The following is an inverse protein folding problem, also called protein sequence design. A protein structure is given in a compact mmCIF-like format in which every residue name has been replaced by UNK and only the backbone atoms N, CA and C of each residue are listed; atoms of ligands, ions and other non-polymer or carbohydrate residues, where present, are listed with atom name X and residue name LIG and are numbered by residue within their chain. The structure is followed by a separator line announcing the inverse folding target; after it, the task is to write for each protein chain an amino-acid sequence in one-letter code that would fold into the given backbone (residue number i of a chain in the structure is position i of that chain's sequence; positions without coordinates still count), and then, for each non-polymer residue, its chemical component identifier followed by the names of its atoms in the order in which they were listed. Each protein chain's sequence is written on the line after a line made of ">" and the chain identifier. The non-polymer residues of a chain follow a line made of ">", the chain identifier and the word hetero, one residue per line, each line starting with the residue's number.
data_IF_311150823762
#
_entry.id   IF_311150823762
#
_cell.length_a   1.000
_cell.length_b   1.000
_cell.length_c   1.000
_cell.angle_alpha   90.00
_cell.angle_beta   90.00
_cell.angle_gamma   90.00
#
_symmetry.space_group_name_H-M   'P 1'
#
loop_
_entity.id
_entity.type
_entity.pdbx_description
1 polymer ?
#
# COMPACT_ATOMS: atom_id res chain seq x y z
N UNK A 1 8.66 -7.61 -2.52
CA UNK A 1 8.76 -9.00 -3.08
C UNK A 1 7.14 -8.91 -3.07
N UNK A 2 6.34 -8.90 -1.78
CA UNK A 2 4.42 -8.84 -1.64
C UNK A 2 4.06 -7.83 -2.23
N UNK A 3 4.11 -6.33 -2.45
CA UNK A 3 3.63 -4.93 -3.30
C UNK A 3 3.50 -5.40 -4.09
N UNK A 4 5.02 -5.80 -5.35
CA UNK A 4 4.92 -5.92 -6.59
C UNK A 4 3.72 -7.22 -6.70
N UNK A 5 3.76 -8.18 -6.09
CA UNK A 5 2.80 -9.62 -6.10
C UNK A 5 1.30 -9.21 -6.23
N UNK A 6 1.07 -8.53 -4.84
CA UNK A 6 -0.62 -7.89 -4.81
C UNK A 6 -0.72 -7.24 -5.78
N UNK A 7 -0.08 -6.09 -6.55
CA UNK A 7 -0.63 -5.15 -7.64
C UNK A 7 -0.77 -5.93 -8.37
N UNK A 8 0.16 -7.17 -9.28
CA UNK A 8 0.62 -8.27 -9.99
C UNK A 8 -1.14 -8.67 -10.63
N UNK A 9 -1.60 -9.41 -8.92
CA UNK A 9 -2.88 -9.93 -8.78
C UNK A 9 -4.10 -8.85 -9.17
N UNK A 10 -3.86 -7.91 -8.41
CA UNK A 10 -5.33 -6.86 -8.91
C UNK A 10 -5.23 -6.19 -9.88
N UNK A 11 -4.13 -5.84 -10.74
CA UNK A 11 -4.38 -5.94 -12.16
C UNK A 11 -5.20 -6.65 -12.88
N UNK A 12 -5.13 -8.09 -12.63
CA UNK A 12 -6.28 -8.96 -13.13
C UNK A 12 -7.65 -8.99 -13.21
N UNK A 13 -7.99 -8.26 -11.75
CA UNK A 13 -9.30 -7.87 -11.67
C UNK A 13 -9.82 -7.12 -12.61
N UNK A 14 -10.92 -7.44 -13.48
CA UNK A 14 -11.50 -6.65 -14.72
C UNK A 14 -12.27 -5.56 -13.82
N UNK A 15 -13.03 -5.72 -13.16
CA UNK A 15 -13.70 -4.29 -12.53
C UNK A 15 -13.06 -3.80 -11.54
N UNK A 16 -11.95 -3.78 -11.03
CA UNK A 16 -11.39 -3.22 -9.94
C UNK A 16 -10.93 -1.35 -10.30
N UNK A 17 -11.65 -0.66 -9.63
CA UNK A 17 -11.52 0.78 -9.97
C UNK A 17 -10.97 1.76 -9.01
N UNK A 18 -10.43 1.12 -7.83
CA UNK A 18 -9.43 1.63 -7.35
C UNK A 18 -8.82 0.63 -5.78
N UNK A 19 -7.92 1.43 -5.19
CA UNK A 19 -7.47 0.81 -3.92
C UNK A 19 -6.94 1.71 -3.20
N UNK A 20 -6.65 1.62 -1.53
CA UNK A 20 -6.75 2.11 -0.67
C UNK A 20 -5.88 1.40 0.51
N UNK A 21 -4.44 0.85 -0.13
CA UNK A 21 -3.64 0.09 1.08
C UNK A 21 -3.63 0.67 2.14
N UNK A 22 -3.93 -0.52 3.38
CA UNK A 22 -3.36 -0.18 4.87
C UNK A 22 -2.41 -0.09 5.10
N UNK A 23 -1.54 0.64 5.77
CA UNK A 23 -2.08 1.92 5.95
C UNK A 23 -0.77 2.97 5.44
N UNK A 24 -1.36 4.44 5.69
CA UNK A 24 -0.09 5.17 4.93
C UNK A 24 1.23 5.30 6.18
N UNK A 25 1.27 5.41 7.32
CA UNK A 25 1.61 5.12 8.62
C UNK A 25 1.78 4.57 9.75
N UNK A 26 2.49 3.90 10.30
CA UNK A 26 2.46 2.97 11.25
C UNK A 26 1.97 3.66 12.22
N UNK A 27 1.34 2.74 13.42
CA UNK A 27 0.24 3.45 14.18
C UNK A 27 0.19 2.39 15.69
N UNK A 28 -0.21 3.41 16.60
CA UNK A 28 0.09 2.69 18.07
C UNK A 28 -0.68 1.18 18.04
N UNK A 29 -1.16 0.28 18.02
CA UNK A 29 -2.10 -1.03 18.92
C UNK A 29 -1.90 -1.71 19.56
N UNK A 30 -2.79 -2.15 20.54
CA UNK A 30 -3.02 -2.29 21.85
C UNK A 30 -2.65 -4.17 21.37
N UNK A 31 -3.04 -4.54 19.84
CA UNK A 31 -3.03 -5.96 19.96
C UNK A 31 -1.86 -6.05 19.44
N UNK A 32 -0.76 -5.67 18.93
CA UNK A 32 0.74 -6.01 18.39
C UNK A 32 1.85 -5.82 19.71
N UNK A 33 1.74 -6.76 20.23
CA UNK A 33 2.54 -7.27 21.62
C UNK A 33 4.14 -7.72 21.09
N UNK A 34 4.46 -8.27 19.92
CA UNK A 34 5.52 -8.83 19.89
C UNK A 34 6.74 -7.93 20.31
N UNK A 35 7.44 -8.07 20.95
CA UNK A 35 8.70 -7.17 21.52
C UNK A 35 9.28 -6.76 20.77
N UNK A 36 9.84 -7.73 19.88
CA UNK A 36 10.99 -6.57 19.09
C UNK A 36 10.58 -6.26 18.08
N UNK A 37 9.20 -6.68 16.92
CA UNK A 37 9.17 -6.83 15.71
C UNK A 37 8.21 -5.20 16.00
N UNK A 38 7.05 -5.41 16.66
CA UNK A 38 5.67 -4.66 16.59
C UNK A 38 5.83 -3.71 17.87
N UNK A 39 6.46 -4.21 18.78
CA UNK A 39 6.49 -3.46 20.14
C UNK A 39 5.37 -2.46 20.46
N UNK A 40 4.18 -2.52 20.30
CA UNK A 40 2.88 -1.80 20.84
C UNK A 40 2.31 -1.21 19.09
N UNK A 41 3.39 -1.07 17.82
CA UNK A 41 2.86 -0.62 16.90
C UNK A 41 2.37 -1.60 15.69
N UNK A 42 1.71 -1.05 15.13
CA UNK A 42 0.95 -1.60 13.56
C UNK A 42 2.73 -1.19 12.64
N UNK A 43 2.88 -2.60 11.90
CA UNK A 43 4.18 -1.73 11.19
C UNK A 43 3.81 -2.17 9.63
N UNK A 44 2.35 -1.95 9.65
CA UNK A 44 1.72 -2.08 7.84
C UNK A 44 2.19 -0.55 7.37
N UNK A 45 2.44 0.41 8.07
CA UNK A 45 2.61 1.47 7.20
C UNK A 45 3.42 1.52 6.07
N UNK A 46 3.19 2.33 5.26
CA UNK A 46 4.40 2.58 4.01
C UNK A 46 5.29 3.41 4.62
N UNK A 47 4.75 4.27 6.03
CA UNK A 47 5.99 5.05 6.49
C UNK A 47 6.08 4.57 7.78
N UNK A 48 7.37 5.03 8.28
CA UNK A 48 7.53 4.60 9.85
C UNK A 48 6.93 5.81 10.45
N UNK A 49 6.49 5.63 12.07
CA UNK A 49 6.40 6.06 13.00
C UNK A 49 6.75 7.72 13.09
N UNK A 50 8.13 7.80 12.65
CA UNK A 50 8.98 9.03 12.77
C UNK A 50 8.41 9.63 10.78
N UNK A 51 8.32 9.23 10.27
CA UNK A 51 7.80 9.74 8.69
C UNK A 51 8.78 8.88 7.59
N UNK A 52 9.71 8.02 7.99
CA UNK A 52 10.96 7.35 6.86
C UNK A 52 9.73 6.49 6.29
N UNK A 53 10.46 6.98 4.85
CA UNK A 53 9.39 6.25 4.05
C UNK A 53 10.30 4.70 3.48
N UNK A 54 9.23 3.51 3.63
CA UNK A 54 9.68 1.84 3.45
C UNK A 54 9.71 1.90 1.86
N UNK A 55 10.44 0.74 1.66
CA UNK A 55 10.70 0.19 0.41
C UNK A 55 9.26 0.15 -0.43
N UNK A 56 7.95 -0.08 0.32
CA UNK A 56 6.82 -0.19 -0.36
C UNK A 56 6.45 1.06 -0.97
N UNK A 57 6.73 2.15 -0.20
CA UNK A 57 5.88 3.18 -0.48
C UNK A 57 6.51 3.59 -1.96
N UNK A 58 7.60 3.30 -2.74
CA UNK A 58 8.13 3.81 -3.95
C UNK A 58 7.22 2.91 -4.67
N UNK A 59 7.36 1.64 -4.75
CA UNK A 59 6.15 1.11 -4.59
C UNK A 59 5.10 0.87 -5.38
N UNK A 60 4.07 1.19 -4.07
CA UNK A 60 2.93 1.85 -4.81
C UNK A 60 2.77 3.41 -5.54
N UNK A 61 4.09 4.11 -4.89
CA UNK A 61 4.24 5.56 -5.91
C UNK A 61 4.25 5.76 -7.20
N UNK A 62 5.30 4.52 -7.74
CA UNK A 62 5.59 4.33 -8.94
C UNK A 62 3.83 4.08 -9.57
N UNK A 63 3.45 3.01 -8.98
CA UNK A 63 2.11 2.40 -9.40
C UNK A 63 1.18 3.12 -10.02
N UNK A 64 0.98 4.03 -8.80
CA UNK A 64 -0.12 5.31 -8.97
C UNK A 64 0.21 6.44 -10.26
N UNK A 65 1.48 6.59 -10.75
CA UNK A 65 1.89 7.46 -11.18
C UNK A 65 1.76 7.06 -13.03
N UNK A 66 2.34 5.76 -12.76
CA UNK A 66 1.94 4.84 -14.29
C UNK A 66 0.50 4.92 -14.38
N UNK A 67 -0.82 4.80 -13.38
CA UNK A 67 -1.88 4.68 -13.84
C UNK A 67 -2.74 6.87 -13.86
N UNK A 68 -1.72 7.46 -13.58
CA UNK A 68 -2.18 8.69 -13.95
C UNK A 68 -2.05 8.86 -15.30
N UNK A 69 -0.94 8.32 -15.73
CA UNK A 69 -0.11 8.57 -17.22
C UNK A 69 -0.74 7.64 -18.01
N UNK A 70 -1.95 6.59 -17.92
CA UNK A 70 -2.65 5.62 -18.90
C UNK A 70 -3.72 6.55 -19.14
N UNK A 71 -4.22 6.25 -20.43
CA UNK A 71 -5.70 7.58 -20.66
C UNK A 71 -6.77 6.42 -19.84
N UNK A 72 -7.61 7.14 -19.22
CA UNK A 72 -8.34 6.77 -18.95
C UNK A 72 -9.81 5.93 -19.85
N UNK A 73 -9.80 4.32 -19.09
CA UNK A 73 -10.86 3.85 -19.89
C UNK A 73 -11.78 4.06 -19.58
N UNK A 74 -13.20 4.78 -20.76
CA UNK A 74 -14.38 5.16 -20.66
C UNK A 74 -14.62 4.17 -20.00
N UNK A 75 -15.54 4.57 -18.76
CA UNK A 75 -16.51 3.78 -18.13
C UNK A 75 -17.86 3.43 -18.67
N UNK A 76 -18.00 2.65 -19.26
CA UNK A 76 -19.44 2.26 -19.57
C UNK A 76 -20.65 2.61 -18.97
N UNK A 77 -21.88 2.79 -19.29
CA UNK A 77 -22.91 2.93 -17.88
C UNK A 77 -23.69 2.10 -17.59
#
# INVERSE_FOLDING_TARGET
>A
AYYRATLKMLGAIPNLRGLSPWVLKDFRSPRREHPVFQNGWNRKGLMSETGQRKQAFDVLAEHYRAQRTAPTQPTEP
#
